data_IF_713519221718
#
_entry.id   IF_713519221718
#
_cell.length_a   1.000
_cell.length_b   1.000
_cell.length_c   1.000
_cell.angle_alpha   90.00
_cell.angle_beta   90.00
_cell.angle_gamma   90.00
#
_symmetry.space_group_name_H-M   'P 1'
#
loop_
_entity.id
_entity.type
_entity.pdbx_description
1 polymer ?
#
# COMPACT_ATOMS: atom_id res chain seq x y z
N UNK A 1 65.95 63.27 55.09
CA UNK A 1 64.47 64.32 55.24
C UNK A 1 63.20 63.62 54.26
N UNK A 2 61.98 63.60 55.13
CA UNK A 2 61.10 63.29 54.40
C UNK A 2 59.56 63.88 54.92
N UNK A 3 59.15 64.17 54.01
CA UNK A 3 57.23 64.62 54.04
C UNK A 3 57.18 64.84 52.53
N UNK A 4 55.38 65.09 52.48
CA UNK A 4 54.31 64.32 53.41
C UNK A 4 53.17 64.83 51.58
N UNK A 5 52.26 63.33 51.89
CA UNK A 5 51.20 63.96 50.93
C UNK A 5 49.87 64.75 51.40
N UNK A 6 49.32 65.10 50.41
CA UNK A 6 48.02 64.67 50.39
C UNK A 6 47.32 64.93 48.96
N UNK A 7 46.69 64.29 48.47
CA UNK A 7 45.21 64.11 47.30
C UNK A 7 43.98 65.01 48.28
N UNK A 8 42.81 65.08 47.72
CA UNK A 8 41.67 64.35 46.96
C UNK A 8 41.40 64.49 46.32
N UNK A 9 40.21 63.70 45.77
CA UNK A 9 38.89 63.86 45.36
C UNK A 9 38.32 64.95 44.41
N UNK A 10 37.10 64.55 43.45
CA UNK A 10 36.64 63.45 42.21
C UNK A 10 36.46 64.00 41.22
N UNK A 11 35.48 63.40 40.30
CA UNK A 11 34.32 62.58 40.54
C UNK A 11 33.75 62.24 39.13
N UNK A 12 33.31 60.67 38.66
CA UNK A 12 32.03 59.94 37.78
C UNK A 12 33.51 60.43 36.12
N UNK A 13 32.23 59.71 35.33
CA UNK A 13 31.77 58.61 35.24
C UNK A 13 32.15 57.83 34.26
N UNK A 14 31.29 56.17 34.47
CA UNK A 14 31.21 55.47 33.03
C UNK A 14 31.75 54.75 32.27
N UNK A 15 32.56 53.50 32.05
CA UNK A 15 32.32 52.89 30.60
C UNK A 15 32.98 51.36 30.84
N UNK A 16 32.78 50.51 31.27
CA UNK A 16 32.68 49.43 29.81
C UNK A 16 33.88 49.44 29.14
N UNK A 17 34.38 48.46 29.70
CA UNK A 17 35.01 46.67 28.90
C UNK A 17 35.53 46.63 27.47
N UNK A 18 36.46 45.53 27.57
CA UNK A 18 37.74 45.58 26.47
C UNK A 18 38.53 44.44 26.58
N UNK A 19 37.26 43.15 27.09
CA UNK A 19 38.15 41.98 27.41
C UNK A 19 38.29 40.29 25.97
N UNK A 20 37.37 41.34 24.52
CA UNK A 20 37.32 40.13 23.80
C UNK A 20 37.15 41.14 22.77
N UNK A 21 37.33 40.65 21.54
CA UNK A 21 37.05 40.21 20.37
C UNK A 21 38.50 39.58 19.72
N UNK A 22 39.17 38.67 19.00
CA UNK A 22 40.08 38.15 18.14
C UNK A 22 39.41 36.85 17.49
N UNK A 23 38.50 37.01 17.47
CA UNK A 23 37.70 35.28 16.87
C UNK A 23 36.47 35.45 16.02
N UNK A 24 36.38 35.88 15.20
CA UNK A 24 35.51 36.26 13.65
C UNK A 24 35.86 35.25 12.71
N UNK A 25 36.76 35.36 12.04
CA UNK A 25 37.30 35.38 10.57
C UNK A 25 37.91 33.49 10.40
N UNK A 26 38.07 32.96 11.15
CA UNK A 26 38.42 31.55 11.78
C UNK A 26 37.24 30.98 11.31
N UNK A 27 35.92 31.49 11.26
CA UNK A 27 34.43 30.36 11.39
C UNK A 27 34.08 30.04 10.00
N UNK A 28 35.00 30.56 9.39
CA UNK A 28 33.89 30.46 7.54
C UNK A 28 34.84 29.09 7.28
N UNK A 29 36.13 28.95 7.80
CA UNK A 29 37.01 28.22 7.56
C UNK A 29 37.11 26.56 7.97
N UNK A 30 36.60 26.91 9.05
CA UNK A 30 35.62 25.25 9.89
C UNK A 30 34.62 25.05 9.80
N UNK A 31 33.83 25.94 9.40
CA UNK A 31 32.55 25.60 8.83
C UNK A 31 32.30 24.47 6.81
N UNK A 32 33.36 25.33 6.54
CA UNK A 32 33.48 24.55 4.88
C UNK A 32 34.30 22.84 5.13
N UNK A 33 35.25 22.91 6.03
CA UNK A 33 36.01 21.88 6.20
C UNK A 33 35.10 21.10 7.02
N UNK A 34 33.91 21.07 7.97
CA UNK A 34 32.81 20.36 8.78
C UNK A 34 32.14 19.46 7.99
N UNK A 35 31.20 20.81 6.65
CA UNK A 35 30.57 20.33 5.73
C UNK A 35 31.65 19.10 4.70
N UNK A 36 32.83 19.25 4.51
CA UNK A 36 33.95 18.24 3.92
C UNK A 36 34.05 17.13 4.41
N UNK A 37 34.10 17.00 5.76
CA UNK A 37 34.29 15.76 6.50
C UNK A 37 33.04 15.05 6.56
N UNK A 38 31.86 16.11 6.99
CA UNK A 38 30.26 15.44 7.05
C UNK A 38 30.04 14.44 5.62
N UNK A 39 30.02 15.07 4.67
CA UNK A 39 30.37 14.68 3.29
C UNK A 39 30.97 13.15 3.17
N UNK A 40 31.91 13.05 3.79
CA UNK A 40 32.89 12.01 3.42
C UNK A 40 32.74 10.85 3.99
N UNK A 41 31.90 11.39 5.28
CA UNK A 41 31.80 10.24 6.31
C UNK A 41 30.16 9.57 5.91
N UNK A 42 29.58 10.56 5.39
CA UNK A 42 28.11 10.06 4.76
C UNK A 42 28.40 8.91 3.41
N UNK A 43 29.29 9.57 2.63
CA UNK A 43 29.80 8.60 1.84
C UNK A 43 30.58 7.58 2.05
N UNK A 44 31.24 7.21 3.16
CA UNK A 44 31.98 5.98 3.75
C UNK A 44 30.87 5.00 4.38
N UNK A 45 29.67 5.66 5.35
CA UNK A 45 28.28 4.90 5.40
C UNK A 45 27.69 4.32 4.20
N UNK A 46 27.56 4.72 3.25
CA UNK A 46 26.92 4.31 2.22
C UNK A 46 27.49 3.38 1.77
N UNK A 47 29.16 3.20 1.62
CA UNK A 47 29.85 2.50 1.29
C UNK A 47 29.70 1.27 2.03
N UNK A 48 29.69 1.23 3.71
CA UNK A 48 29.65 0.10 4.60
C UNK A 48 27.89 -0.37 3.96
N UNK A 49 26.93 0.31 4.16
CA UNK A 49 25.94 0.24 3.87
C UNK A 49 25.69 -0.78 2.48
N UNK A 50 26.31 -0.71 1.38
CA UNK A 50 26.60 -1.17 0.12
C UNK A 50 27.69 -2.34 0.36
N UNK A 51 28.23 -2.29 1.09
CA UNK A 51 29.16 -3.90 1.55
C UNK A 51 28.19 -4.90 1.99
N UNK A 52 27.44 -4.27 2.95
CA UNK A 52 26.42 -5.30 4.11
C UNK A 52 25.21 -5.45 3.07
N UNK A 53 24.92 -5.11 2.22
CA UNK A 53 24.08 -5.16 1.15
C UNK A 53 24.23 -6.64 0.67
N UNK A 54 25.52 -6.48 -0.11
CA UNK A 54 26.35 -7.28 -0.67
C UNK A 54 26.75 -8.24 0.07
N UNK A 55 26.98 -8.70 1.29
CA UNK A 55 27.04 -9.38 2.30
C UNK A 55 26.03 -10.19 1.89
N UNK A 56 24.60 -9.81 2.49
CA UNK A 56 23.58 -10.49 2.78
C UNK A 56 22.79 -10.89 1.04
N UNK A 57 23.09 -10.49 0.11
CA UNK A 57 22.99 -10.97 -1.31
C UNK A 57 23.83 -12.16 -1.60
N UNK A 58 24.97 -12.41 -1.10
CA UNK A 58 25.77 -13.36 -0.74
C UNK A 58 25.55 -14.74 -0.34
N UNK A 59 25.31 -14.18 1.36
CA UNK A 59 24.27 -15.43 1.80
C UNK A 59 22.72 -15.58 1.39
N UNK A 60 22.14 -14.84 0.69
CA UNK A 60 20.46 -15.16 0.26
C UNK A 60 21.29 -16.47 -0.84
N UNK A 61 22.11 -15.78 -1.76
CA UNK A 61 22.56 -16.40 -3.21
C UNK A 61 23.17 -17.43 -2.53
N UNK A 62 23.58 -18.27 -1.36
CA UNK A 62 24.41 -19.39 -1.28
C UNK A 62 22.82 -20.62 -0.77
N UNK A 63 22.14 -19.37 0.08
CA UNK A 63 20.62 -20.66 0.90
C UNK A 63 19.99 -21.08 -0.40
N UNK A 64 20.07 -19.88 -1.43
CA UNK A 64 19.19 -20.57 -2.86
C UNK A 64 19.39 -21.29 -3.72
N UNK A 65 21.44 -21.58 -3.34
CA UNK A 65 21.84 -22.61 -3.98
C UNK A 65 21.76 -23.93 -3.76
N UNK A 66 21.93 -23.96 -2.22
CA UNK A 66 22.03 -25.04 -0.99
C UNK A 66 20.33 -25.26 -1.16
N UNK A 67 19.50 -24.61 -1.48
CA UNK A 67 17.90 -25.13 -1.28
C UNK A 67 17.45 -26.27 -3.53
N UNK A 68 18.18 -25.23 -3.92
CA UNK A 68 18.42 -26.10 -5.50
C UNK A 68 19.17 -27.52 -5.48
N UNK A 69 20.35 -27.33 -4.63
CA UNK A 69 20.91 -28.76 -4.42
C UNK A 69 20.07 -29.77 -3.46
N UNK A 70 19.49 -29.90 -2.47
CA UNK A 70 18.42 -30.38 -2.01
C UNK A 70 17.26 -30.68 -2.57
N UNK A 71 16.50 -29.80 -3.67
CA UNK A 71 15.25 -30.04 -4.52
C UNK A 71 16.37 -31.30 -5.89
N UNK A 72 17.45 -30.58 -6.21
CA UNK A 72 18.27 -31.79 -7.29
C UNK A 72 18.32 -33.19 -6.51
N UNK A 73 18.80 -33.71 -5.15
CA UNK A 73 19.22 -34.53 -4.76
C UNK A 73 17.85 -35.39 -4.63
N UNK A 74 16.51 -34.77 -3.73
CA UNK A 74 15.04 -35.18 -3.80
C UNK A 74 14.73 -35.63 -5.12
N UNK A 75 14.79 -34.92 -6.30
CA UNK A 75 14.44 -35.30 -7.48
C UNK A 75 15.34 -36.66 -8.02
N UNK A 76 16.71 -36.82 -7.31
CA UNK A 76 17.33 -38.15 -7.89
C UNK A 76 16.68 -38.96 -7.14
N UNK A 77 16.96 -39.18 -5.73
CA UNK A 77 15.84 -39.99 -5.15
C UNK A 77 14.50 -40.46 -5.59
N UNK A 78 14.25 -39.41 -6.08
CA UNK A 78 12.63 -39.80 -6.60
C UNK A 78 12.60 -40.76 -7.70
N UNK A 79 13.39 -40.59 -8.33
CA UNK A 79 13.96 -41.20 -9.93
C UNK A 79 14.15 -42.62 -9.82
N UNK A 80 15.33 -42.56 -9.20
CA UNK A 80 15.65 -43.99 -7.84
C UNK A 80 14.96 -45.00 -7.61
N UNK A 81 13.71 -44.55 -7.18
CA UNK A 81 12.49 -44.86 -6.48
C UNK A 81 11.44 -45.63 -7.64
N UNK A 82 11.52 -44.44 -8.08
CA UNK A 82 10.65 -45.03 -9.57
C UNK A 82 11.35 -45.72 -10.70
N UNK A 83 12.34 -46.09 -11.08
CA UNK A 83 13.40 -46.49 -11.48
C UNK A 83 13.40 -48.21 -10.70
N UNK A 84 13.32 -48.51 -9.75
CA UNK A 84 13.34 -49.80 -8.55
C UNK A 84 12.01 -49.77 -8.70
N UNK A 85 10.89 -49.12 -8.57
CA UNK A 85 9.82 -49.60 -8.70
C UNK A 85 9.26 -49.91 -10.54
N UNK A 86 9.91 -49.93 -11.28
CA UNK A 86 10.05 -50.37 -12.74
C UNK A 86 10.71 -51.66 -12.77
N UNK A 87 11.82 -51.61 -12.09
CA UNK A 87 12.63 -53.11 -12.00
C UNK A 87 11.73 -54.16 -11.01
N UNK A 88 11.23 -53.90 -10.44
CA UNK A 88 9.80 -55.10 -9.49
C UNK A 88 8.44 -55.26 -10.03
N UNK A 89 7.99 -55.86 -11.33
CA UNK A 89 6.90 -55.81 -11.95
C UNK A 89 6.19 -57.40 -11.36
N UNK A 90 5.84 -57.52 -10.28
CA UNK A 90 5.54 -58.92 -9.81
C UNK A 90 4.41 -58.62 -8.94
N UNK A 91 2.84 -58.11 -9.60
CA UNK A 91 1.66 -58.09 -8.68
C UNK A 91 0.65 -57.72 -9.16
N UNK A 92 0.21 -58.27 -10.26
CA UNK A 92 -1.12 -57.77 -11.28
C UNK A 92 -1.74 -56.35 -11.37
N UNK A 93 -3.34 -56.10 -11.58
CA UNK A 93 -4.12 -56.68 -12.20
C UNK A 93 -4.52 -56.54 -13.41
N UNK A 94 -4.63 -56.88 -14.42
CA UNK A 94 -5.55 -57.10 -15.72
C UNK A 94 -7.04 -56.37 -15.45
N UNK A 95 -7.26 -54.81 -16.00
CA UNK A 95 -8.22 -54.08 -15.52
C UNK A 95 -9.44 -54.35 -16.74
N UNK A 96 -9.59 -55.30 -17.08
CA UNK A 96 -10.25 -55.86 -18.50
C UNK A 96 -11.91 -56.31 -18.27
N UNK A 97 -12.65 -55.68 -16.91
CA UNK A 97 -13.67 -56.41 -17.14
C UNK A 97 -15.04 -55.24 -17.53
N UNK A 98 -16.06 -55.22 -18.17
CA UNK A 98 -16.48 -55.86 -18.72
C UNK A 98 -17.57 -56.78 -17.47
N UNK A 99 -18.38 -55.86 -17.15
CA UNK A 99 -19.93 -56.24 -16.69
C UNK A 99 -21.08 -55.35 -17.33
N UNK A 100 -21.86 -55.92 -18.10
CA UNK A 100 -22.62 -56.98 -17.88
C UNK A 100 -23.46 -56.97 -16.62
N UNK A 101 -24.84 -56.35 -16.79
CA UNK A 101 -26.00 -55.89 -16.28
C UNK A 101 -26.80 -57.47 -16.01
N UNK A 102 -26.79 -58.13 -14.73
CA UNK A 102 -28.13 -58.87 -15.09
C UNK A 102 -29.47 -58.37 -14.62
N UNK A 103 -30.64 -58.56 -15.37
CA UNK A 103 -31.81 -58.29 -15.27
C UNK A 103 -32.27 -58.42 -14.02
N UNK A 104 -32.83 -57.35 -13.39
CA UNK A 104 -33.76 -57.74 -11.97
C UNK A 104 -34.86 -57.50 -12.30
N UNK A 105 -35.43 -58.82 -12.17
CA UNK A 105 -36.97 -59.94 -12.25
C UNK A 105 -37.63 -58.99 -11.28
N UNK A 106 -38.49 -57.99 -10.90
CA UNK A 106 -39.41 -58.05 -9.88
C UNK A 106 -40.87 -59.21 -10.33
N UNK A 107 -41.02 -59.89 -9.57
CA UNK A 107 -41.77 -60.56 -9.60
C UNK A 107 -42.57 -60.30 -8.06
N UNK A 108 -44.04 -60.04 -8.87
CA UNK A 108 -44.83 -59.46 -7.67
C UNK A 108 -45.41 -61.11 -7.62
N UNK A 109 -45.07 -62.17 -6.47
CA UNK A 109 -45.20 -63.51 -5.99
C UNK A 109 -45.99 -63.77 -4.92
N UNK A 110 -46.78 -63.11 -4.54
CA UNK A 110 -47.89 -63.08 -3.39
C UNK A 110 -48.74 -64.18 -3.35
N UNK A 111 -47.67 -65.56 -2.80
CA UNK A 111 -48.56 -66.39 -2.69
C UNK A 111 -47.64 -67.05 -1.25
N UNK A 112 -48.10 -67.11 0.14
CA UNK A 112 -47.57 -67.84 1.45
C UNK A 112 -47.00 -69.43 1.08
N UNK A 113 -45.67 -69.44 2.11
CA UNK A 113 -45.50 -71.16 2.39
C UNK A 113 -44.46 -70.75 3.54
N UNK A 114 -44.64 -71.31 4.56
CA UNK A 114 -44.06 -71.12 5.92
C UNK A 114 -42.80 -72.06 5.65
N UNK A 115 -41.36 -71.77 4.81
CA UNK A 115 -40.44 -72.49 4.92
C UNK A 115 -39.23 -71.84 4.66
N UNK A 116 -39.17 -70.59 5.14
CA UNK A 116 -37.48 -69.61 5.53
C UNK A 116 -36.73 -70.69 7.14
N UNK A 117 -37.18 -72.08 7.13
CA UNK A 117 -36.56 -72.64 8.44
C UNK A 117 -35.21 -73.26 8.15
N UNK A 118 -34.49 -72.39 7.44
CA UNK A 118 -32.32 -73.30 7.01
C UNK A 118 -32.17 -71.89 6.55
N UNK A 119 -32.43 -71.00 6.39
CA UNK A 119 -31.33 -69.54 6.04
C UNK A 119 -31.25 -68.72 6.92
N UNK A 120 -29.97 -68.44 7.58
CA UNK A 120 -29.29 -67.44 8.24
C UNK A 120 -28.91 -66.50 7.70
N UNK A 121 -28.65 -65.36 8.66
CA UNK A 121 -28.86 -63.92 8.48
C UNK A 121 -27.46 -63.88 8.56
N UNK A 122 -27.02 -63.44 7.00
CA UNK A 122 -25.17 -62.96 7.49
C UNK A 122 -24.75 -61.22 7.95
N UNK A 123 -25.84 -60.66 7.30
CA UNK A 123 -25.78 -59.11 7.55
C UNK A 123 -26.73 -58.41 6.43
N UNK A 124 -27.04 -57.12 7.36
CA UNK A 124 -27.74 -56.14 6.38
C UNK A 124 -26.57 -54.78 6.08
N UNK A 125 -27.22 -55.13 4.20
CA UNK A 125 -26.35 -54.47 3.38
C UNK A 125 -26.53 -52.93 3.31
N UNK A 126 -28.07 -52.75 3.52
CA UNK A 126 -28.61 -51.39 3.02
C UNK A 126 -29.93 -51.72 4.02
N UNK A 127 -30.39 -49.72 5.00
CA UNK A 127 -31.44 -49.46 5.06
C UNK A 127 -31.88 -48.64 4.44
N UNK A 128 -33.39 -48.06 4.16
CA UNK A 128 -34.35 -46.91 3.77
C UNK A 128 -34.96 -47.01 4.37
N UNK A 129 -35.48 -45.60 4.85
CA UNK A 129 -36.58 -44.97 5.27
C UNK A 129 -37.53 -44.85 4.56
N UNK A 130 -39.04 -45.14 4.48
CA UNK A 130 -39.76 -44.55 3.22
C UNK A 130 -41.07 -44.37 3.90
N UNK A 131 -41.75 -43.11 3.42
CA UNK A 131 -42.75 -42.83 3.91
C UNK A 131 -44.12 -44.05 3.07
N UNK A 132 -44.57 -44.62 4.47
CA UNK A 132 -45.93 -44.93 3.85
C UNK A 132 -47.11 -44.61 3.33
N UNK A 133 -47.25 -44.73 1.63
CA UNK A 133 -48.22 -43.98 0.88
C UNK A 133 -49.67 -43.73 1.09
N UNK A 134 -50.44 -44.78 2.22
CA UNK A 134 -51.63 -44.34 2.60
C UNK A 134 -51.90 -43.79 3.95
N UNK A 135 -50.88 -44.29 5.28
CA UNK A 135 -51.14 -43.72 6.52
C UNK A 135 -50.15 -42.93 6.68
N UNK A 136 -49.23 -42.53 6.45
CA UNK A 136 -48.44 -41.70 6.96
C UNK A 136 -47.13 -41.98 8.03
N UNK A 137 -47.29 -43.37 8.24
CA UNK A 137 -45.98 -43.68 8.89
C UNK A 137 -44.88 -44.10 7.94
N UNK A 138 -43.95 -44.06 8.71
CA UNK A 138 -42.55 -44.29 8.68
C UNK A 138 -42.53 -45.91 8.14
N UNK A 139 -41.97 -46.92 6.80
CA UNK A 139 -41.43 -47.94 6.84
C UNK A 139 -40.24 -47.78 6.22
N UNK A 140 -39.87 -49.70 7.41
CA UNK A 140 -38.23 -49.75 6.98
C UNK A 140 -38.21 -50.73 5.72
N UNK A 141 -37.26 -50.13 4.81
CA UNK A 141 -36.81 -51.57 3.62
C UNK A 141 -35.08 -51.86 4.13
N UNK A 142 -35.10 -53.42 4.91
CA UNK A 142 -33.72 -53.57 4.55
C UNK A 142 -33.21 -54.53 3.47
N UNK A 143 -32.16 -54.71 3.08
CA UNK A 143 -31.90 -55.26 2.24
C UNK A 143 -30.12 -56.29 2.95
N UNK A 144 -30.91 -57.51 3.25
CA UNK A 144 -30.52 -58.20 4.18
C UNK A 144 -30.15 -59.70 3.43
N UNK A 145 -28.82 -60.03 3.47
CA UNK A 145 -28.00 -61.02 2.75
C UNK A 145 -28.30 -62.01 3.46
N UNK A 146 -28.20 -63.78 3.04
CA UNK A 146 -29.09 -64.82 3.65
C UNK A 146 -27.87 -65.69 3.11
N UNK A 147 -27.67 -67.19 3.49
CA UNK A 147 -26.78 -68.01 3.71
C UNK A 147 -27.46 -69.14 3.74
N UNK A 148 -28.06 -70.25 2.84
CA UNK A 148 -28.91 -71.06 3.00
C UNK A 148 -27.83 -72.10 3.40
N UNK A 149 -28.12 -72.95 4.67
CA UNK A 149 -27.37 -73.94 5.38
C UNK A 149 -27.91 -75.36 4.55
N UNK A 150 -26.61 -75.70 4.43
CA UNK A 150 -27.20 -77.03 2.79
C UNK A 150 -26.99 -78.09 4.46
N UNK A 151 -28.02 -79.07 4.74
CA UNK A 151 -27.97 -80.48 5.49
C UNK A 151 -26.52 -81.40 5.35
N UNK A 152 -26.01 -80.82 6.76
CA UNK A 152 -25.27 -82.37 6.95
C UNK A 152 -24.78 -83.23 6.04
N UNK A 153 -25.76 -83.75 5.50
CA UNK A 153 -25.48 -85.44 4.81
C UNK A 153 -25.37 -85.66 3.30
N UNK A 154 -24.38 -84.33 3.21
CA UNK A 154 -23.88 -84.57 1.69
C UNK A 154 -22.35 -83.80 1.31
N UNK A 155 -21.22 -84.28 2.64
CA UNK A 155 -20.06 -84.17 3.40
C UNK A 155 -18.92 -84.11 2.03
N UNK A 156 -19.30 -84.61 0.67
CA UNK A 156 -17.85 -84.91 -0.08
C UNK A 156 -17.67 -83.78 -0.71
N UNK A 157 -18.17 -83.85 -1.70
CA UNK A 157 -18.00 -83.13 -2.96
C UNK A 157 -18.20 -81.59 -2.78
N UNK A 158 -19.35 -81.02 -1.56
CA UNK A 158 -19.85 -79.76 -1.56
C UNK A 158 -18.56 -78.53 -1.35
N UNK A 159 -18.02 -79.12 -0.68
CA UNK A 159 -16.95 -78.13 0.44
C UNK A 159 -15.90 -76.98 -0.99
N UNK A 160 -15.97 -77.49 -2.50
CA UNK A 160 -15.70 -76.59 -3.29
C UNK A 160 -16.02 -75.26 -3.74
N UNK A 161 -17.40 -75.16 -3.44
CA UNK A 161 -18.50 -74.65 -4.27
C UNK A 161 -18.57 -73.08 -2.88
N UNK A 162 -18.69 -71.50 -3.09
CA UNK A 162 -19.02 -70.68 -2.40
C UNK A 162 -20.44 -71.14 -1.73
N UNK A 163 -20.59 -70.59 -0.57
CA UNK A 163 -21.62 -70.60 0.02
C UNK A 163 -23.65 -70.30 -0.88
N UNK A 164 -24.01 -70.40 -0.52
CA UNK A 164 -25.49 -69.78 -1.49
C UNK A 164 -25.85 -68.68 -1.13
N UNK A 165 -25.33 -67.90 -0.97
CA UNK A 165 -25.75 -66.14 -0.64
C UNK A 165 -26.48 -65.51 -1.67
N UNK A 166 -27.88 -65.27 -1.28
CA UNK A 166 -28.91 -64.57 -1.77
C UNK A 166 -29.29 -63.34 -1.09
N UNK A 167 -30.02 -62.00 -1.98
CA UNK A 167 -29.91 -61.03 -1.19
C UNK A 167 -31.92 -60.57 -0.84
N UNK A 168 -32.24 -60.12 -0.18
CA UNK A 168 -33.75 -60.49 -0.47
C UNK A 168 -34.10 -59.08 0.77
N UNK A 169 -34.80 -58.25 0.15
CA UNK A 169 -35.37 -56.90 0.73
C UNK A 169 -36.82 -57.48 1.23
N UNK A 170 -36.70 -56.93 2.91
CA UNK A 170 -37.67 -57.52 4.11
C UNK A 170 -37.85 -55.75 4.54
N UNK A 171 -39.31 -56.03 4.13
CA UNK A 171 -39.85 -54.73 4.83
C UNK A 171 -40.39 -54.80 6.47
N UNK A 172 -40.24 -53.98 7.52
CA UNK A 172 -40.24 -53.65 8.50
C UNK A 172 -40.77 -52.40 9.12
N UNK A 173 -42.18 -52.37 10.01
CA UNK A 173 -42.54 -51.05 10.74
C UNK A 173 -42.37 -50.51 11.74
N UNK A 174 -41.42 -50.93 12.76
CA UNK A 174 -41.05 -50.71 13.30
C UNK A 174 -39.76 -50.46 13.58
N UNK A 175 -38.38 -49.82 13.76
CA UNK A 175 -37.36 -50.39 13.88
C UNK A 175 -36.87 -51.11 15.23
N UNK A 176 -37.49 -51.50 16.33
CA UNK A 176 -37.53 -52.79 17.05
C UNK A 176 -38.11 -53.99 16.42
N UNK A 177 -38.58 -54.24 14.86
CA UNK A 177 -38.96 -55.15 14.67
C UNK A 177 -37.72 -56.09 13.81
N UNK A 178 -37.10 -55.09 12.94
CA UNK A 178 -35.76 -55.12 12.59
C UNK A 178 -34.66 -55.57 13.43
N UNK A 179 -34.46 -54.84 14.83
CA UNK A 179 -33.76 -55.02 15.80
C UNK A 179 -33.70 -57.00 16.05
N UNK A 180 -35.27 -57.08 16.45
CA UNK A 180 -35.72 -58.26 17.10
C UNK A 180 -36.06 -59.30 16.04
N UNK A 181 -35.53 -59.34 14.60
CA UNK A 181 -35.88 -59.90 13.53
C UNK A 181 -34.00 -60.49 13.22
N UNK A 182 -32.94 -59.34 13.26
CA UNK A 182 -31.49 -59.46 13.61
C UNK A 182 -31.15 -60.48 15.10
N UNK A 183 -31.81 -60.11 15.89
CA UNK A 183 -31.48 -60.61 17.22
C UNK A 183 -31.69 -62.48 17.33
N UNK A 184 -32.57 -62.89 16.46
CA UNK A 184 -32.95 -64.10 16.33
C UNK A 184 -31.51 -65.46 15.91
N UNK A 185 -30.60 -64.38 14.76
CA UNK A 185 -29.65 -65.68 14.45
C UNK A 185 -28.63 -65.73 15.81
N UNK A 186 -28.05 -67.11 16.10
CA UNK A 186 -27.71 -67.64 17.25
C UNK A 186 -25.87 -67.13 16.60
N UNK A 187 -25.82 -65.63 17.38
CA UNK A 187 -24.66 -65.29 16.89
C UNK A 187 -23.95 -63.99 17.56
N UNK A 188 -22.86 -62.79 17.05
CA UNK A 188 -22.69 -61.61 17.29
C UNK A 188 -24.08 -60.77 16.88
N UNK A 189 -24.19 -59.81 17.35
CA UNK A 189 -25.36 -58.79 16.77
C UNK A 189 -24.92 -58.22 16.26
N UNK A 190 -25.31 -58.22 14.87
CA UNK A 190 -24.91 -57.73 13.38
C UNK A 190 -25.62 -56.33 13.13
N UNK A 191 -24.20 -55.58 13.14
CA UNK A 191 -24.19 -54.17 13.03
C UNK A 191 -25.13 -53.84 11.88
N UNK A 192 -25.75 -52.59 12.07
CA UNK A 192 -27.19 -52.07 10.88
C UNK A 192 -26.13 -50.67 10.91
N UNK A 193 -26.05 -50.73 9.10
CA UNK A 193 -25.63 -49.91 8.42
C UNK A 193 -26.42 -48.46 8.65
N UNK A 194 -25.91 -47.57 8.49
CA UNK A 194 -26.61 -46.11 8.73
C UNK A 194 -27.60 -46.11 6.94
N UNK A 195 -28.97 -45.63 7.55
CA UNK A 195 -29.97 -45.04 6.45
C UNK A 195 -29.20 -44.41 5.10
N UNK A 196 -29.78 -45.19 4.28
CA UNK A 196 -29.51 -44.58 2.80
C UNK A 196 -30.52 -42.81 2.92
N UNK A 197 -29.96 -42.13 2.39
CA UNK A 197 -30.81 -40.78 2.45
C UNK A 197 -31.89 -41.26 1.01
N UNK A 198 -32.92 -40.20 1.67
CA UNK A 198 -34.31 -40.53 0.97
C UNK A 198 -34.06 -39.85 -0.40
N UNK A 199 -34.63 -40.41 -1.55
CA UNK A 199 -34.94 -40.04 -2.74
C UNK A 199 -34.31 -38.66 -3.12
N UNK A 200 -35.16 -37.58 -2.48
CA UNK A 200 -35.50 -36.32 -2.68
C UNK A 200 -33.93 -35.75 -2.05
N UNK A 201 -33.52 -36.52 -0.96
CA UNK A 201 -32.14 -36.19 -0.31
C UNK A 201 -31.46 -36.06 -1.32
N UNK A 202 -31.02 -37.44 -1.63
CA UNK A 202 -30.13 -37.50 -3.14
C UNK A 202 -30.36 -36.81 -4.29
N UNK A 203 -31.44 -36.64 -4.77
CA UNK A 203 -31.61 -35.55 -5.82
C UNK A 203 -30.98 -34.42 -5.50
N UNK A 204 -31.56 -33.44 -4.70
CA UNK A 204 -30.77 -32.14 -3.74
C UNK A 204 -29.41 -32.18 -3.68
N UNK A 205 -28.55 -33.56 -3.12
CA UNK A 205 -27.18 -33.11 -2.85
C UNK A 205 -26.99 -33.73 -4.76
N UNK A 206 -27.59 -34.42 -5.44
CA UNK A 206 -26.76 -34.56 -6.81
C UNK A 206 -27.44 -33.54 -7.73
N UNK A 207 -28.18 -32.56 -7.45
CA UNK A 207 -27.95 -31.31 -7.86
C UNK A 207 -27.24 -30.58 -7.20
N UNK A 208 -26.85 -30.29 -5.91
CA UNK A 208 -25.85 -29.75 -5.46
C UNK A 208 -24.76 -29.54 -6.00
N UNK A 209 -24.25 -30.76 -5.89
CA UNK A 209 -23.12 -31.33 -6.57
C UNK A 209 -22.84 -30.81 -8.32
N UNK A 210 -23.78 -31.14 -9.13
CA UNK A 210 -23.60 -30.24 -10.43
C UNK A 210 -23.66 -29.13 -10.68
N UNK A 211 -24.45 -28.43 -9.47
CA UNK A 211 -23.87 -26.51 -9.56
C UNK A 211 -22.54 -26.32 -9.13
N UNK A 212 -21.74 -26.70 -8.05
CA UNK A 212 -20.58 -27.02 -7.85
C UNK A 212 -19.56 -27.44 -8.69
N UNK A 213 -19.70 -28.24 -9.51
CA UNK A 213 -18.86 -29.17 -10.71
C UNK A 213 -18.94 -27.66 -11.78
N UNK A 214 -20.05 -27.63 -11.83
CA UNK A 214 -20.30 -26.20 -13.36
C UNK A 214 -19.94 -24.92 -12.54
N UNK A 215 -19.67 -24.47 -11.58
CA UNK A 215 -18.68 -23.57 -10.94
C UNK A 215 -17.62 -23.46 -10.55
N UNK A 216 -17.16 -24.85 -10.58
CA UNK A 216 -15.37 -25.21 -10.60
C UNK A 216 -15.28 -25.58 -12.25
N UNK A 217 -15.33 -25.82 -13.23
CA UNK A 217 -15.56 -25.62 -14.20
C UNK A 217 -15.42 -24.15 -14.69
N UNK A 218 -16.33 -23.14 -14.67
CA UNK A 218 -16.61 -21.84 -15.09
C UNK A 218 -15.61 -21.17 -14.11
N UNK A 219 -14.86 -20.94 -13.19
CA UNK A 219 -13.99 -20.91 -12.13
C UNK A 219 -12.23 -20.98 -12.74
N UNK A 220 -12.54 -22.33 -13.42
CA UNK A 220 -11.03 -22.91 -13.95
C UNK A 220 -11.26 -22.65 -15.46
N UNK A 221 -12.11 -21.98 -15.85
CA UNK A 221 -12.47 -21.35 -17.22
C UNK A 221 -11.90 -19.86 -17.46
N UNK A 222 -12.22 -19.20 -16.63
CA UNK A 222 -11.78 -17.86 -15.90
C UNK A 222 -10.49 -17.54 -15.51
N UNK A 223 -9.98 -18.91 -14.84
CA UNK A 223 -8.48 -18.96 -14.52
C UNK A 223 -7.39 -19.38 -15.59
N UNK A 224 -7.75 -20.17 -16.53
CA UNK A 224 -7.05 -20.15 -17.50
C UNK A 224 -7.09 -18.85 -18.70
N UNK A 225 -8.09 -18.16 -18.97
CA UNK A 225 -7.98 -16.53 -19.48
C UNK A 225 -7.47 -15.76 -18.84
N UNK A 226 -7.31 -15.15 -17.35
CA UNK A 226 -6.69 -14.41 -16.58
C UNK A 226 -5.02 -14.54 -16.43
N UNK A 227 -4.74 -16.03 -16.60
CA UNK A 227 -3.47 -16.58 -16.50
C UNK A 227 -2.66 -16.53 -17.86
N UNK A 228 -3.29 -16.75 -19.40
CA UNK A 228 -3.02 -16.67 -20.95
C UNK A 228 -2.99 -14.83 -20.79
N UNK A 229 -4.11 -14.15 -20.18
CA UNK A 229 -3.66 -12.62 -20.42
C UNK A 229 -2.59 -12.17 -19.49
N UNK A 230 -2.04 -12.42 -18.47
CA UNK A 230 -1.18 -11.89 -17.40
C UNK A 230 0.12 -12.20 -18.24
N UNK A 231 -0.07 -13.69 -18.72
CA UNK A 231 1.46 -13.78 -19.29
C UNK A 231 1.84 -13.49 -20.55
N UNK A 232 0.81 -12.71 -21.38
CA UNK A 232 0.56 -11.71 -22.77
C UNK A 232 1.17 -10.75 -22.62
N UNK A 233 0.16 -9.85 -21.06
CA UNK A 233 1.04 -8.96 -20.59
C UNK A 233 2.70 -8.94 -20.19
N UNK A 234 2.65 -9.65 -19.75
CA UNK A 234 4.43 -10.18 -19.30
C UNK A 234 5.18 -9.74 -20.92
N UNK A 235 4.71 -10.75 -21.43
CA UNK A 235 5.35 -11.06 -22.70
C UNK A 235 5.80 -9.57 -23.23
N UNK A 236 4.68 -8.64 -23.69
CA UNK A 236 4.33 -7.53 -24.16
C UNK A 236 5.98 -6.59 -23.42
N UNK A 237 5.52 -6.45 -22.20
CA UNK A 237 6.32 -5.59 -21.34
C UNK A 237 7.57 -6.03 -21.65
N UNK A 238 8.12 -7.19 -21.81
CA UNK A 238 9.51 -7.71 -22.10
C UNK A 238 9.98 -7.04 -23.22
N UNK A 239 9.19 -7.74 -24.52
CA UNK A 239 8.68 -6.57 -25.81
C UNK A 239 9.45 -5.00 -25.86
N UNK A 240 8.72 -4.24 -25.18
CA UNK A 240 8.61 -3.02 -25.35
C UNK A 240 9.77 -2.75 -24.24
N UNK A 241 10.08 -3.59 -23.62
CA UNK A 241 11.97 -2.88 -22.66
C UNK A 241 13.01 -3.56 -23.68
N UNK A 242 12.72 -4.86 -24.25
CA UNK A 242 13.70 -4.92 -24.98
C UNK A 242 13.93 -3.96 -26.52
N UNK A 243 12.37 -3.43 -27.14
CA UNK A 243 12.51 -2.28 -27.83
C UNK A 243 13.40 -1.10 -27.58
N UNK A 244 13.12 -0.69 -26.34
CA UNK A 244 13.70 0.41 -25.79
C UNK A 244 15.21 0.63 -25.56
N UNK A 245 15.48 -0.75 -24.95
CA UNK A 245 16.83 -1.10 -25.18
C UNK A 245 17.67 -1.06 -26.20
N UNK A 246 16.72 -1.34 -27.30
CA UNK A 246 17.61 -1.67 -28.88
C UNK A 246 17.35 -0.48 -29.58
N UNK A 247 16.36 0.29 -29.19
CA UNK A 247 16.46 1.96 -29.74
C UNK A 247 17.38 2.96 -28.95
N UNK A 248 17.78 2.70 -27.71
CA UNK A 248 18.49 3.57 -26.83
C UNK A 248 20.23 2.92 -27.41
N UNK A 249 20.51 1.47 -27.50
CA UNK A 249 21.69 1.30 -27.99
C UNK A 249 22.36 1.53 -29.21
N UNK A 250 20.78 1.52 -30.19
CA UNK A 250 20.85 2.10 -31.48
C UNK A 250 21.50 3.92 -31.49
N UNK A 251 20.79 4.84 -30.59
CA UNK A 251 21.09 6.13 -30.42
C UNK A 251 22.43 6.25 -30.44
N UNK A 252 22.90 5.46 -29.26
CA UNK A 252 24.17 5.36 -28.77
C UNK A 252 25.30 4.66 -29.67
N UNK A 253 24.89 3.69 -31.01
CA UNK A 253 25.82 3.13 -31.72
C UNK A 253 26.01 4.06 -33.04
N UNK A 254 24.61 4.85 -33.06
CA UNK A 254 24.67 6.28 -34.40
C UNK A 254 25.12 7.62 -33.49
N UNK A 255 25.74 7.68 -32.76
CA UNK A 255 26.92 8.76 -32.17
C UNK A 255 26.16 10.14 -31.34
N UNK A 256 24.22 9.91 -31.20
CA UNK A 256 23.51 11.30 -31.54
C UNK A 256 23.98 11.66 -30.02
N UNK A 257 24.06 10.49 -28.88
CA UNK A 257 24.76 11.23 -27.47
C UNK A 257 26.09 12.22 -27.28
N UNK A 258 27.06 11.87 -28.39
CA UNK A 258 27.94 12.64 -28.07
C UNK A 258 28.16 13.75 -28.79
N UNK A 259 27.70 13.83 -30.47
CA UNK A 259 27.19 14.83 -30.82
C UNK A 259 26.76 16.17 -29.56
N UNK A 260 25.46 15.72 -28.79
CA UNK A 260 24.98 16.30 -28.21
C UNK A 260 26.23 16.91 -26.41
N UNK A 261 26.88 16.03 -26.55
CA UNK A 261 27.74 16.08 -25.55
C UNK A 261 28.77 17.40 -26.10
N UNK A 262 29.10 17.60 -27.30
CA UNK A 262 29.94 18.10 -28.09
C UNK A 262 29.82 19.53 -28.14
N UNK A 263 28.47 20.13 -28.45
CA UNK A 263 27.58 20.72 -28.42
C UNK A 263 27.66 21.39 -27.23
N UNK A 264 27.35 20.74 -25.96
CA UNK A 264 27.16 21.25 -24.34
C UNK A 264 28.87 21.90 -24.47
N UNK A 265 29.88 20.76 -24.62
CA UNK A 265 30.97 20.80 -24.24
C UNK A 265 31.50 22.67 -24.71
N UNK A 266 30.75 22.59 -26.34
CA UNK A 266 31.10 24.11 -27.04
C UNK A 266 30.74 25.07 -26.04
N UNK A 267 29.47 25.26 -25.64
CA UNK A 267 28.20 25.97 -24.81
C UNK A 267 29.50 26.76 -23.94
N UNK A 268 29.60 25.38 -23.16
CA UNK A 268 29.96 25.47 -21.36
C UNK A 268 31.27 26.25 -21.76
N UNK A 269 32.20 25.84 -22.04
CA UNK A 269 33.50 26.47 -23.13
C UNK A 269 33.50 27.88 -23.79
N UNK A 270 31.85 28.35 -24.60
CA UNK A 270 32.02 29.54 -24.41
C UNK A 270 32.07 30.72 -23.58
N UNK A 271 31.15 30.02 -22.72
CA UNK A 271 30.35 30.42 -21.12
C UNK A 271 31.99 30.89 -20.21
N UNK A 272 32.74 29.79 -20.01
CA UNK A 272 33.83 29.68 -19.35
C UNK A 272 34.79 31.08 -20.18
N UNK A 273 34.69 31.00 -21.43
CA UNK A 273 35.40 32.17 -22.10
C UNK A 273 34.82 33.26 -21.66
N UNK A 274 34.17 33.48 -21.49
CA UNK A 274 33.01 34.64 -21.43
C UNK A 274 33.16 35.56 -19.86
N UNK A 275 33.16 34.68 -18.72
CA UNK A 275 33.62 35.04 -17.66
C UNK A 275 34.44 35.26 -17.33
N UNK A 276 35.97 34.57 -18.17
CA UNK A 276 37.39 35.03 -17.77
C UNK A 276 37.47 36.70 -19.06
N UNK A 277 36.55 36.62 -19.83
CA UNK A 277 37.14 38.19 -20.14
C UNK A 277 36.63 38.81 -19.13
N UNK A 278 35.74 38.79 -18.69
CA UNK A 278 34.23 39.66 -17.79
C UNK A 278 35.25 40.20 -16.34
N UNK A 279 36.37 38.74 -16.09
CA UNK A 279 36.97 38.97 -14.73
C UNK A 279 38.17 39.87 -15.35
N UNK A 280 38.98 39.66 -16.21
CA UNK A 280 39.80 40.44 -17.06
C UNK A 280 39.71 42.28 -16.87
N UNK A 281 38.68 42.11 -17.78
CA UNK A 281 38.07 43.62 -17.53
C UNK A 281 37.56 44.05 -15.83
N UNK A 282 37.12 43.41 -15.02
CA UNK A 282 36.73 43.86 -13.50
C UNK A 282 38.10 43.86 -13.33
N UNK A 283 39.62 43.28 -13.47
CA UNK A 283 41.02 43.43 -13.04
C UNK A 283 41.23 44.51 -13.71
N UNK A 284 41.02 45.08 -15.41
CA UNK A 284 41.29 46.36 -15.82
C UNK A 284 40.86 47.45 -15.03
N UNK A 285 39.58 47.52 -14.88
CA UNK A 285 38.99 48.58 -14.41
C UNK A 285 39.37 48.64 -12.53
N UNK A 286 39.29 47.64 -11.84
CA UNK A 286 39.87 48.08 -10.60
C UNK A 286 41.90 48.76 -10.90
N UNK A 287 42.50 48.27 -11.64
CA UNK A 287 43.64 48.75 -12.32
C UNK A 287 43.37 50.48 -12.56
N UNK A 288 42.88 50.77 -13.23
CA UNK A 288 42.78 52.19 -13.99
C UNK A 288 41.71 52.97 -12.53
N UNK A 289 40.84 52.45 -11.77
CA UNK A 289 40.95 53.25 -10.54
C UNK A 289 41.86 53.93 -9.34
N UNK A 290 42.42 52.26 -9.16
CA UNK A 290 43.93 52.22 -8.44
C UNK A 290 44.57 53.29 -9.03
N UNK A 291 44.92 53.17 -10.30
CA UNK A 291 46.18 54.53 -10.96
C UNK A 291 45.49 55.39 -11.21
N UNK A 292 44.00 55.77 -11.24
CA UNK A 292 43.55 57.01 -10.86
C UNK A 292 43.65 57.45 -9.53
N UNK A 293 43.40 56.55 -8.73
CA UNK A 293 43.54 57.35 -6.99
C UNK A 293 45.13 57.46 -6.68
N UNK A 294 46.00 56.88 -7.16
CA UNK A 294 47.61 57.07 -7.00
C UNK A 294 47.98 58.05 -7.58
N UNK A 295 47.06 58.95 -8.72
CA UNK A 295 47.56 60.13 -9.37
C UNK A 295 47.03 61.18 -8.58
N UNK A 296 45.47 61.05 -8.44
CA UNK A 296 44.97 61.94 -7.20
C UNK A 296 45.66 62.27 -6.10
N UNK A 297 46.86 61.07 -5.11
CA UNK A 297 47.17 61.25 -3.89
C UNK A 297 48.31 61.20 -4.21
N UNK A 298 49.05 61.56 -5.33
CA UNK A 298 50.11 62.02 -6.21
C UNK A 298 50.10 63.72 -5.85
N UNK A 299 48.99 63.92 -6.79
CA UNK A 299 48.26 65.05 -7.09
C UNK A 299 48.65 65.84 -5.97
N UNK A 300 47.51 65.67 -4.70
CA UNK A 300 47.10 66.33 -3.53
C UNK A 300 48.73 66.08 -2.28
N UNK A 301 49.17 65.21 -2.93
CA UNK A 301 50.59 65.70 -1.82
C UNK A 301 51.57 66.38 -2.59
N UNK A 302 51.43 66.72 -3.97
CA UNK A 302 52.45 67.91 -4.43
C UNK A 302 51.62 69.03 -4.49
N UNK A 303 50.57 69.40 -4.17
CA UNK A 303 49.93 70.75 -4.50
C UNK A 303 49.95 71.58 -3.24
N UNK A 304 50.35 71.10 -2.24
CA UNK A 304 50.47 72.02 -1.18
C UNK A 304 49.05 72.27 -0.28
N UNK A 305 47.79 71.21 -0.98
CA UNK A 305 46.26 71.57 -0.80
C UNK A 305 45.94 70.61 0.16
N UNK A 306 46.96 70.03 1.43
CA UNK A 306 46.20 69.22 2.28
C UNK A 306 45.74 69.57 3.28
N UNK A 307 46.04 70.55 3.39
CA UNK A 307 45.33 72.21 4.41
C UNK A 307 43.95 72.16 4.01
N UNK A 308 43.64 72.84 2.66
CA UNK A 308 42.59 73.09 1.95
C UNK A 308 41.75 71.57 2.43
N UNK A 309 42.28 70.73 1.79
CA UNK A 309 41.40 69.00 1.91
C UNK A 309 41.15 68.57 3.50
N UNK A 310 41.92 68.87 4.66
CA UNK A 310 41.71 68.43 5.94
C UNK A 310 40.78 69.63 6.26
N UNK A 311 40.16 70.66 5.76
CA UNK A 311 39.31 71.80 5.89
C UNK A 311 37.76 71.11 5.11
N UNK A 312 37.86 70.73 3.90
CA UNK A 312 36.91 70.20 3.15
C UNK A 312 36.30 68.71 4.02
N UNK A 313 37.29 68.32 4.79
CA UNK A 313 37.14 67.01 5.12
C UNK A 313 35.97 67.06 6.69
N UNK A 314 36.60 68.08 7.45
CA UNK A 314 36.26 68.62 8.64
C UNK A 314 34.51 69.35 8.35
N UNK A 315 34.53 70.29 7.12
CA UNK A 315 33.32 70.36 7.11
C UNK A 315 32.13 69.31 6.15
N UNK A 316 32.56 68.40 5.02
CA UNK A 316 32.09 67.34 4.97
C UNK A 316 31.56 66.03 5.97
N UNK A 317 32.47 66.03 6.77
CA UNK A 317 32.11 65.17 8.23
C UNK A 317 31.08 65.69 8.89
N UNK A 318 31.53 67.02 9.14
CA UNK A 318 29.81 67.81 9.97
C UNK A 318 28.59 67.79 9.24
N UNK A 319 28.77 67.87 7.92
CA UNK A 319 27.51 67.96 6.88
C UNK A 319 26.78 66.44 6.93
N UNK A 320 28.16 65.57 7.06
CA UNK A 320 27.13 63.64 7.40
C UNK A 320 27.10 63.87 8.63
N UNK A 321 27.60 64.25 9.83
CA UNK A 321 27.39 63.86 11.22
C UNK A 321 25.66 64.73 11.20
N UNK A 322 25.49 65.95 10.97
CA UNK A 322 24.13 66.53 10.96
C UNK A 322 22.94 65.68 10.21
N UNK A 323 23.56 65.23 9.00
CA UNK A 323 22.43 64.56 8.10
C UNK A 323 22.55 63.17 8.83
N UNK A 324 23.27 62.62 9.46
CA UNK A 324 22.73 61.40 10.57
C UNK A 324 22.42 61.33 11.34
N UNK A 325 22.35 62.34 12.29
CA UNK A 325 21.33 62.57 13.35
C UNK A 325 20.28 63.80 13.24
N UNK A 326 19.57 64.23 11.99
CA UNK A 326 18.57 64.30 10.80
C UNK A 326 17.74 63.27 10.57
N UNK A 327 18.28 62.16 9.83
CA UNK A 327 17.78 60.71 9.75
C UNK A 327 18.01 60.19 10.59
N UNK A 328 18.23 59.84 12.01
CA UNK A 328 18.04 59.71 13.08
C UNK A 328 16.78 59.89 13.92
N UNK A 329 16.59 61.53 13.79
CA UNK A 329 15.33 61.88 14.24
C UNK A 329 14.33 61.76 13.80
N UNK A 330 14.21 61.66 12.78
CA UNK A 330 13.63 61.10 11.13
C UNK A 330 12.90 59.87 11.61
N UNK A 331 13.98 58.90 11.67
CA UNK A 331 13.84 57.54 11.75
C UNK A 331 12.77 57.12 13.13
N UNK A 332 13.29 58.09 14.54
CA UNK A 332 12.38 58.02 15.82
C UNK A 332 11.25 58.85 15.73
N UNK A 333 10.86 59.50 14.64
CA UNK A 333 9.67 60.20 14.50
C UNK A 333 8.80 58.98 13.55
N UNK A 334 9.08 58.62 12.47
CA UNK A 334 8.65 57.38 11.73
C UNK A 334 8.41 55.98 12.37
N UNK A 335 9.30 55.79 13.25
CA UNK A 335 9.01 54.55 14.73
C UNK A 335 7.67 55.22 15.85
N UNK A 336 7.95 56.05 16.35
CA UNK A 336 7.03 56.65 16.66
C UNK A 336 5.74 56.56 16.03
N UNK A 337 5.23 56.76 14.77
CA UNK A 337 4.07 56.96 13.96
C UNK A 337 3.88 55.61 14.23
N UNK A 338 4.74 54.58 13.79
CA UNK A 338 4.46 53.51 13.25
C UNK A 338 3.83 52.96 14.82
N UNK A 339 4.54 52.75 15.75
CA UNK A 339 3.97 52.48 17.22
C UNK A 339 2.90 53.29 17.49
N UNK A 340 2.27 53.98 17.16
CA UNK A 340 0.76 54.90 17.19
C UNK A 340 0.04 54.27 16.09
N UNK A 341 0.13 54.18 14.74
CA UNK A 341 -0.86 53.06 13.72
C UNK A 341 -0.17 52.10 14.27
N UNK A 342 0.10 51.15 14.76
CA UNK A 342 -0.05 49.69 15.32
C UNK A 342 -0.92 49.83 16.36
N UNK A 343 -0.58 50.77 17.54
CA UNK A 343 -1.67 50.51 18.57
C UNK A 343 -3.23 51.15 18.39
N UNK A 344 -3.65 52.33 17.15
CA UNK A 344 -4.81 52.46 16.33
C UNK A 344 -5.00 50.93 15.48
N UNK A 345 -4.25 50.65 14.92
CA UNK A 345 -4.84 49.34 14.03
C UNK A 345 -4.79 48.31 15.41
N UNK A 346 -4.45 47.72 16.16
CA UNK A 346 -4.73 47.29 17.22
C UNK A 346 -6.40 47.62 17.91
N UNK A 347 -6.59 48.50 18.37
CA UNK A 347 -7.93 49.19 18.52
C UNK A 347 -8.94 49.00 17.64
N UNK A 348 -8.43 48.89 16.48
CA UNK A 348 -9.67 48.77 15.51
C UNK A 348 -10.03 47.18 15.13
N UNK A 349 -9.25 46.66 14.95
CA UNK A 349 -9.44 45.06 15.20
C UNK A 349 -9.91 44.80 16.37
N UNK A 350 -9.96 44.96 17.72
CA UNK A 350 -10.19 44.60 18.88
C UNK A 350 -11.70 44.90 18.71
N UNK A 351 -12.27 46.47 18.32
CA UNK A 351 -13.63 46.79 18.24
C UNK A 351 -14.18 46.02 17.02
N UNK A 352 -13.28 45.50 16.08
CA UNK A 352 -13.97 44.38 14.86
C UNK A 352 -15.14 43.14 15.89
N UNK A 353 -13.92 42.32 16.26
CA UNK A 353 -14.10 41.59 17.08
C UNK A 353 -15.32 41.38 18.21
N UNK A 354 -15.07 42.62 18.71
CA UNK A 354 -16.15 43.16 19.87
C UNK A 354 -17.88 43.30 19.27
N UNK A 355 -17.97 43.44 17.88
CA UNK A 355 -18.84 44.14 16.87
C UNK A 355 -19.51 42.90 16.57
N UNK A 356 -18.95 41.27 16.23
CA UNK A 356 -18.83 40.06 15.84
C UNK A 356 -19.52 39.37 16.87
N UNK A 357 -19.03 40.09 18.19
CA UNK A 357 -18.75 38.91 19.65
C UNK A 357 -20.76 39.63 19.14
N UNK A 358 -20.49 40.92 19.74
CA UNK A 358 -22.27 41.58 19.89
C UNK A 358 -23.37 40.85 18.89
N UNK A 359 -23.14 40.92 17.72
CA UNK A 359 -23.71 40.33 16.28
C UNK A 359 -23.74 38.82 16.52
N UNK A 360 -23.11 37.88 16.93
CA UNK A 360 -23.13 36.87 17.23
C UNK A 360 -23.90 36.43 18.35
N UNK A 361 -24.35 37.31 19.67
CA UNK A 361 -25.04 37.46 20.64
C UNK A 361 -26.31 37.41 20.68
N UNK A 362 -26.74 38.31 19.70
CA UNK A 362 -27.90 39.14 19.00
C UNK A 362 -28.89 38.14 18.46
N UNK A 363 -27.48 36.89 17.28
CA UNK A 363 -28.08 36.14 16.19
C UNK A 363 -28.68 35.04 17.53
N UNK A 364 -28.00 34.65 18.33
CA UNK A 364 -28.20 33.77 19.25
C UNK A 364 -29.60 33.80 20.36
N UNK A 365 -30.11 35.44 20.28
CA UNK A 365 -31.14 35.73 21.43
C UNK A 365 -32.05 35.45 20.36
N UNK A 366 -31.67 36.13 18.94
CA UNK A 366 -33.08 35.89 17.93
C UNK A 366 -33.29 34.32 17.81
N UNK A 367 -31.98 32.85 17.76
CA UNK A 367 -32.56 31.96 17.75
C UNK A 367 -33.24 31.23 18.70
N UNK A 368 -32.88 31.63 20.06
CA UNK A 368 -33.28 31.19 21.05
C UNK A 368 -34.48 31.74 21.81
N UNK A 369 -35.12 32.60 20.87
CA UNK A 369 -36.73 33.13 21.09
C UNK A 369 -37.64 32.69 19.56
N UNK A 370 -36.70 32.11 18.65
CA UNK A 370 -37.61 31.51 17.58
C UNK A 370 -37.73 30.18 17.66
N UNK A 371 -36.78 29.72 18.59
CA UNK A 371 -36.82 28.35 19.75
C UNK A 371 -37.80 27.79 20.33
N UNK A 372 -38.02 28.81 21.05
CA UNK A 372 -38.94 28.86 21.99
C UNK A 372 -40.26 28.98 20.81
N UNK A 373 -40.63 29.79 19.99
CA UNK A 373 -42.05 30.37 19.08
C UNK A 373 -42.04 28.47 18.67
N UNK A 374 -41.59 27.74 18.06
CA UNK A 374 -41.29 27.29 17.43
C UNK A 374 -41.90 25.61 18.31
N UNK A 375 -41.31 25.85 19.66
CA UNK A 375 -42.00 24.88 20.55
C UNK A 375 -42.71 25.11 20.96
N UNK A 376 -43.39 26.05 21.47
CA UNK A 376 -44.80 27.00 21.77
C UNK A 376 -45.91 26.52 20.65
N UNK A 377 -45.46 26.82 19.09
CA UNK A 377 -46.41 26.68 17.92
C UNK A 377 -46.94 25.04 18.20
N UNK A 378 -45.68 24.13 18.58
CA UNK A 378 -45.43 22.89 18.34
C UNK A 378 -46.73 22.42 19.66
N UNK A 379 -46.41 23.07 20.15
CA UNK A 379 -47.27 22.80 22.04
C UNK A 379 -48.75 23.42 21.62
N UNK A 380 -48.99 24.31 21.07
CA UNK A 380 -50.38 24.94 20.54
C UNK A 380 -50.80 24.16 19.42
N UNK A 381 -50.56 22.82 18.82
CA UNK A 381 -51.19 21.76 18.56
C UNK A 381 -51.47 21.91 16.50
N UNK A 382 -50.48 23.00 16.06
CA UNK A 382 -50.86 22.83 14.51
C UNK A 382 -49.59 22.64 13.54
N UNK A 383 -49.66 21.98 12.49
CA UNK A 383 -48.42 21.97 11.96
C UNK A 383 -46.93 20.23 12.09
N UNK A 384 -47.90 19.86 12.84
CA UNK A 384 -47.10 18.19 13.15
C UNK A 384 -46.75 17.99 12.54
N UNK A 385 -47.65 17.67 11.19
CA UNK A 385 -47.83 16.55 10.34
C UNK A 385 -46.18 16.57 8.79
N UNK A 386 -45.58 17.93 8.56
CA UNK A 386 -45.25 18.29 7.13
C UNK A 386 -43.86 18.26 7.42
N UNK A 387 -43.33 18.38 8.69
CA UNK A 387 -41.75 19.04 8.40
C UNK A 387 -40.71 17.52 9.04
N UNK A 388 -41.60 16.22 9.28
CA UNK A 388 -40.84 15.52 9.69
C UNK A 388 -40.29 14.14 8.46
N UNK A 389 -40.39 14.81 7.65
CA UNK A 389 -40.22 13.90 6.58
C UNK A 389 -39.14 14.34 5.07
N UNK A 390 -38.82 15.76 5.52
CA UNK A 390 -37.27 16.60 4.69
C UNK A 390 -35.98 16.29 4.79
N UNK A 391 -36.10 16.58 6.66
CA UNK A 391 -34.87 16.39 7.17
C UNK A 391 -34.13 15.27 7.48
N UNK A 392 -34.66 14.00 7.52
CA UNK A 392 -34.03 12.67 7.70
C UNK A 392 -33.07 12.21 6.06
N UNK A 393 -33.96 12.40 5.17
CA UNK A 393 -33.43 11.49 4.09
C UNK A 393 -31.93 11.91 3.27
N UNK A 394 -31.58 13.47 3.69
CA UNK A 394 -30.42 14.16 3.07
C UNK A 394 -29.00 13.82 4.02
N UNK A 395 -29.60 13.52 5.73
CA UNK A 395 -28.97 13.11 6.17
C UNK A 395 -28.08 11.81 6.06
N UNK A 396 -28.84 10.54 6.17
CA UNK A 396 -28.16 9.08 5.68
C UNK A 396 -27.23 9.75 4.71
N UNK A 397 -27.80 9.61 3.15
CA UNK A 397 -26.68 10.10 1.98
C UNK A 397 -25.31 10.58 2.26
N UNK A 398 -25.29 11.47 2.75
CA UNK A 398 -24.42 12.32 2.87
C UNK A 398 -23.24 11.74 3.98
N UNK A 399 -23.88 10.95 5.16
CA UNK A 399 -23.07 9.91 6.11
C UNK A 399 -22.67 8.61 5.32
N UNK A 400 -23.69 8.05 4.05
CA UNK A 400 -22.99 6.58 3.69
C UNK A 400 -22.13 7.44 2.31
N UNK A 401 -21.97 8.58 1.92
CA UNK A 401 -20.69 9.00 1.26
C UNK A 401 -19.69 9.68 2.01
N UNK A 402 -19.81 10.09 2.69
CA UNK A 402 -18.15 10.02 4.03
C UNK A 402 -17.68 8.69 3.92
N UNK A 403 -18.62 7.77 4.42
CA UNK A 403 -18.24 6.10 4.66
C UNK A 403 -17.84 5.62 3.54
N UNK A 404 -18.02 5.86 2.37
CA UNK A 404 -17.43 5.55 1.14
C UNK A 404 -16.29 5.73 0.84
N UNK A 405 -16.08 7.62 1.27
CA UNK A 405 -14.47 8.29 0.48
C UNK A 405 -13.36 7.68 1.97
N UNK A 406 -14.20 7.63 3.30
CA UNK A 406 -12.97 7.00 4.19
C UNK A 406 -12.24 5.20 3.93
N UNK A 407 -13.44 4.30 3.85
CA UNK A 407 -13.27 3.03 3.15
C UNK A 407 -12.10 3.09 1.62
N UNK A 408 -12.67 3.74 0.60
CA UNK A 408 -11.62 4.30 -0.31
C UNK A 408 -10.47 4.98 0.11
N UNK A 409 -10.05 5.87 1.06
CA UNK A 409 -8.68 6.57 1.24
C UNK A 409 -7.69 5.59 2.21
N UNK A 410 -8.43 4.66 2.71
CA UNK A 410 -7.79 3.64 3.44
C UNK A 410 -7.43 2.55 2.73
N UNK A 411 -8.11 2.02 1.60
CA UNK A 411 -7.62 1.17 0.16
C UNK A 411 -6.07 1.74 -0.80
N UNK A 412 -6.17 3.23 -1.13
CA UNK A 412 -5.26 3.85 -1.15
C UNK A 412 -4.02 4.05 -0.38
N UNK A 413 -4.14 4.33 1.30
CA UNK A 413 -3.33 4.16 2.13
C UNK A 413 -2.59 2.23 2.04
N UNK A 414 -3.63 1.95 2.04
CA UNK A 414 -3.04 0.43 1.75
C UNK A 414 -2.37 -0.49 0.72
N UNK A 415 -2.52 0.59 -0.77
CA UNK A 415 -1.84 0.32 -1.63
C UNK A 415 -0.27 1.12 -1.62
N UNK A 416 -0.58 1.94 -0.96
CA UNK A 416 0.73 3.10 -0.78
C UNK A 416 2.24 1.96 -0.15
N UNK A 417 1.70 1.79 0.89
CA UNK A 417 2.14 0.79 1.79
C UNK A 417 2.72 -0.77 1.22
N UNK A 418 2.06 -1.36 0.42
CA UNK A 418 2.33 -2.26 -0.12
C UNK A 418 3.49 -2.05 -1.55
N UNK A 419 3.32 -0.92 -1.89
CA UNK A 419 4.00 -0.56 -3.15
C UNK A 419 5.26 0.17 -2.33
N UNK A 420 4.81 0.70 -1.63
CA UNK A 420 6.45 0.94 -0.47
C UNK A 420 7.39 0.01 0.17
N UNK A 421 7.00 -1.26 0.48
CA UNK A 421 7.62 -2.53 0.33
C UNK A 421 8.40 -3.33 -0.75
N UNK A 422 7.35 -3.47 -2.07
CA UNK A 422 7.46 -4.15 -2.79
C UNK A 422 8.91 -3.28 -3.88
N UNK A 423 8.60 -1.65 -3.63
CA UNK A 423 9.77 -0.95 -4.58
C UNK A 423 10.44 0.38 -3.10
N UNK A 424 11.56 -0.14 -2.62
CA UNK A 424 12.16 0.17 -1.40
C UNK A 424 12.68 0.94 -1.71
N UNK A 425 12.15 2.15 -0.41
CA UNK A 425 11.72 3.94 -0.46
C UNK A 425 12.16 4.78 -0.88
N UNK A 426 13.74 4.17 -1.90
CA UNK A 426 14.23 5.43 -2.46
C UNK A 426 13.16 6.10 -3.99
N UNK A 427 12.77 4.71 -4.55
CA UNK A 427 12.20 4.90 -6.10
C UNK A 427 10.36 6.28 -5.59
N UNK A 428 10.12 5.75 -4.52
CA UNK A 428 8.79 6.60 -4.06
C UNK A 428 8.97 7.64 -3.62
N UNK A 429 10.19 8.43 -3.51
CA UNK A 429 10.37 9.78 -3.29
C UNK A 429 10.57 10.75 -4.46
N UNK A 430 11.30 9.97 -5.62
CA UNK A 430 11.54 10.85 -6.50
C UNK A 430 10.24 10.95 -7.97
N UNK A 431 9.56 9.87 -7.98
CA UNK A 431 8.27 10.22 -8.22
C UNK A 431 7.37 11.41 -7.85
N UNK A 432 7.60 11.21 -6.07
CA UNK A 432 6.80 12.48 -5.47
C UNK A 432 7.19 14.26 -6.06
N UNK A 433 9.01 13.83 -6.06
CA UNK A 433 9.43 15.57 -6.91
C UNK A 433 8.70 15.89 -8.14
N UNK A 434 8.91 14.56 -9.06
CA UNK A 434 8.41 15.32 -10.47
C UNK A 434 7.16 15.48 -10.74
N UNK A 435 6.21 15.08 -9.74
CA UNK A 435 4.41 15.27 -9.83
C UNK A 435 4.43 16.67 -9.89
N UNK A 436 5.47 17.20 -8.57
CA UNK A 436 5.81 18.66 -8.21
C UNK A 436 6.20 20.05 -9.22
N UNK A 437 7.03 19.37 -9.96
CA UNK A 437 7.75 20.81 -10.70
C UNK A 437 6.72 20.66 -11.80
N UNK A 438 6.30 19.48 -12.68
CA UNK A 438 5.39 19.75 -13.80
C UNK A 438 4.25 20.23 -13.66
N UNK A 439 3.69 20.54 -12.63
CA UNK A 439 2.82 21.53 -12.50
C UNK A 439 2.60 23.19 -12.11
N UNK A 440 3.58 23.42 -12.67
CA UNK A 440 3.77 25.27 -12.65
C UNK A 440 4.63 25.76 -13.97
N UNK A 441 4.33 25.02 -15.25
CA UNK A 441 5.10 25.87 -16.29
C UNK A 441 3.90 25.23 -17.31
N UNK A 442 2.86 25.52 -17.05
CA UNK A 442 1.51 25.35 -17.60
C UNK A 442 0.65 26.36 -18.13
N UNK A 443 0.95 27.94 -18.11
CA UNK A 443 0.26 29.13 -17.28
C UNK A 443 1.02 29.70 -18.44
N UNK A 444 1.71 30.34 -19.89
CA UNK A 444 1.65 31.61 -20.38
C UNK A 444 2.72 31.32 -21.51
N UNK A 445 0.99 31.64 -22.68
CA UNK A 445 0.98 32.85 -23.73
C UNK A 445 0.59 31.80 -25.41
N UNK A 446 -0.69 32.53 -25.17
CA UNK A 446 -1.52 33.00 -26.24
C UNK A 446 -1.39 33.85 -27.05
N UNK A 447 -0.96 33.93 -28.02
CA UNK A 447 -1.38 35.43 -29.25
C UNK A 447 -0.88 34.82 -30.71
N UNK A 448 -1.76 35.32 -31.27
CA UNK A 448 -1.79 34.76 -32.77
C UNK A 448 -0.88 35.09 -33.71
N UNK A 449 -0.72 33.98 -34.63
CA UNK A 449 0.01 34.20 -36.17
C UNK A 449 -1.08 35.40 -36.86
N UNK A 450 -0.38 35.75 -37.79
CA UNK A 450 -0.97 36.65 -38.47
C UNK A 450 -1.05 36.10 -40.31
N UNK A 451 -2.25 36.22 -40.84
CA UNK A 451 -2.64 35.59 -42.12
C UNK A 451 -1.79 36.65 -43.28
N UNK A 452 -0.62 36.30 -44.20
CA UNK A 452 -0.55 37.23 -45.04
C UNK A 452 -0.28 36.00 -46.14
N UNK A 453 -0.53 36.49 -47.35
CA UNK A 453 -0.50 35.82 -48.85
C UNK A 453 0.20 34.41 -49.24
N UNK A 454 -0.90 33.68 -49.94
CA UNK A 454 -0.69 33.64 -50.75
C UNK A 454 -1.98 33.76 -51.84
#
# INVERSE_FOLDING_TARGET
MAENTPSPTNNASSSADGGADQNTNTNNNSNVRTAVNNKMAAQTAQLNKMRDANGKYKNLLKMAKERIQQQEEELEQLKREVEAAKENPLGGVDTASSSGTPAITMDDGDLGGDAESSASIVCVLQRVKAQQARNGGEEIWALVEFEEVMPDNLVAEAATMPPNRYRKWKRFEAETELEDFIRRDTGEPLTLPPYSLAPEQSARIQEEAKKEVSQVMEEFRRFRVRSELSRKQQDAHIKELQSNHVQTAQRRIEGQDLDQQLEQARSERGELNKLKAEMAENEANWKEAYDVLLAENNALKSSGSEALLAAQWRQRYETCLEEKETAKAQLQTALHKQTQELEERGKADAGKYEMKYRDLKESFRLYRKKAKEIFESQQNGDVSAQLKTLTDRGSEESKLNYLKNLMNSEKENSRELVLSEAFGGAAAFEVRQERRTSSYNSSHRNTPASVYSL
#
